data_IF_588521369034
#
_entry.id   IF_588521369034
#
_cell.length_a   1.000
_cell.length_b   1.000
_cell.length_c   1.000
_cell.angle_alpha   90.00
_cell.angle_beta   90.00
_cell.angle_gamma   90.00
#
_symmetry.space_group_name_H-M   'P 1'
#
loop_
_entity.id
_entity.type
_entity.pdbx_description
1 polymer ?
#
# COMPACT_ATOMS: atom_id res chain seq x y z
N UNK A 1 -19.18 14.76 14.14
CA UNK A 1 -18.00 13.63 14.06
C UNK A 1 -16.66 14.18 14.21
N UNK A 2 -16.60 13.35 14.97
CA UNK A 2 -14.87 13.86 15.74
C UNK A 2 -13.91 13.73 14.82
N UNK A 3 -12.94 14.24 15.37
CA UNK A 3 -11.71 14.85 14.05
C UNK A 3 -11.30 13.96 13.36
N UNK A 4 -10.68 12.50 13.92
CA UNK A 4 -10.42 12.07 13.21
C UNK A 4 -11.19 11.09 12.39
N UNK A 5 -12.57 10.88 12.63
CA UNK A 5 -13.40 10.27 11.80
C UNK A 5 -13.59 11.19 10.44
N UNK A 6 -13.44 12.66 10.98
CA UNK A 6 -13.35 13.35 9.61
C UNK A 6 -11.92 13.27 8.81
N UNK A 7 -10.92 13.38 9.64
CA UNK A 7 -9.58 12.89 8.67
C UNK A 7 -9.75 11.49 7.75
N UNK A 8 -9.90 10.40 8.55
CA UNK A 8 -10.03 9.02 8.03
C UNK A 8 -10.90 8.76 6.34
N UNK A 9 -12.29 9.92 6.85
CA UNK A 9 -12.81 9.96 5.44
C UNK A 9 -12.20 10.45 4.17
N UNK A 10 -11.42 11.30 4.84
CA UNK A 10 -10.77 12.25 4.00
C UNK A 10 -10.08 11.48 3.13
N UNK A 11 -9.22 10.75 3.61
CA UNK A 11 -8.04 10.31 3.37
C UNK A 11 -7.88 8.58 2.40
N UNK A 12 -9.07 7.88 3.34
CA UNK A 12 -9.82 6.83 2.74
C UNK A 12 -9.53 6.54 1.40
N UNK A 13 -10.03 7.29 0.62
CA UNK A 13 -10.47 7.58 -0.81
C UNK A 13 -9.00 7.69 -1.46
N UNK A 14 -7.87 8.10 -1.05
CA UNK A 14 -6.84 8.65 -1.80
C UNK A 14 -6.12 7.10 -1.09
N UNK A 15 -6.08 6.55 -0.66
CA UNK A 15 -5.41 4.89 -0.24
C UNK A 15 -5.83 4.24 -0.75
N UNK A 16 -7.78 4.11 -1.16
CA UNK A 16 -8.22 2.83 -1.74
C UNK A 16 -8.03 2.78 -3.24
N UNK A 17 -7.35 3.70 -3.90
CA UNK A 17 -7.24 3.41 -5.44
C UNK A 17 -6.01 2.44 -5.55
N UNK A 18 -5.12 2.07 -4.74
CA UNK A 18 -4.78 1.20 -5.12
C UNK A 18 -5.56 -0.45 -5.11
N UNK A 19 -6.70 -0.41 -4.76
CA UNK A 19 -7.57 -1.46 -4.61
C UNK A 19 -8.53 -1.98 -5.63
N UNK A 20 -8.70 -0.84 -6.31
CA UNK A 20 -9.28 -0.40 -7.59
C UNK A 20 -8.95 0.21 -8.74
N UNK A 21 -7.92 0.98 -8.79
CA UNK A 21 -7.55 1.75 -9.53
C UNK A 21 -7.01 0.57 -11.09
N UNK A 22 -7.60 0.72 -12.17
CA UNK A 22 -7.11 -0.33 -13.46
C UNK A 22 -5.48 -0.24 -12.91
N UNK A 23 -5.11 1.00 -12.94
CA UNK A 23 -3.41 1.05 -13.13
C UNK A 23 -2.85 -0.08 -11.78
N UNK A 24 -3.37 -0.20 -10.74
CA UNK A 24 -2.57 -1.38 -10.06
C UNK A 24 -2.64 -2.33 -10.00
N UNK A 25 -3.69 -2.76 -10.64
CA UNK A 25 -4.06 -4.17 -11.00
C UNK A 25 -3.07 -4.85 -12.40
N UNK A 26 -3.04 -3.75 -13.28
CA UNK A 26 -2.22 -3.82 -14.62
C UNK A 26 -0.59 -3.60 -14.37
N UNK A 27 -0.05 -2.94 -13.31
CA UNK A 27 1.05 -2.80 -12.66
C UNK A 27 1.39 -4.67 -11.81
N UNK A 28 0.46 -4.95 -10.92
CA UNK A 28 0.58 -6.30 -10.08
C UNK A 28 0.75 -7.31 -11.35
N UNK A 29 0.00 -7.17 -12.49
CA UNK A 29 0.32 -8.50 -13.49
C UNK A 29 1.48 -7.91 -14.16
N UNK A 30 2.13 -7.49 -14.51
CA UNK A 30 3.51 -6.72 -15.34
C UNK A 30 4.54 -6.98 -14.55
N UNK A 31 4.65 -7.07 -13.28
CA UNK A 31 5.80 -8.09 -12.36
C UNK A 31 5.63 -9.06 -11.84
N UNK A 32 4.43 -9.95 -12.91
CA UNK A 32 4.40 -10.81 -12.99
C UNK A 32 3.15 -11.79 -11.91
N UNK A 33 2.65 -10.91 -10.76
CA UNK A 33 1.88 -11.40 -9.78
C UNK A 33 0.24 -12.53 -10.53
N UNK A 34 -0.23 -13.19 -9.96
CA UNK A 34 -1.36 -13.66 -11.14
C UNK A 34 -2.87 -13.61 -10.27
N UNK A 35 -3.83 -12.72 -10.82
CA UNK A 35 -4.77 -12.67 -10.27
C UNK A 35 -5.08 -11.88 -9.38
N UNK A 36 -6.33 -11.10 -8.27
CA UNK A 36 -6.73 -9.76 -8.00
C UNK A 36 -5.52 -10.80 -6.02
N UNK A 37 -5.70 -11.33 -6.43
CA UNK A 37 -5.91 -11.69 -4.57
C UNK A 37 -4.09 -11.89 -4.25
N UNK A 38 -3.31 -12.49 -4.99
CA UNK A 38 -2.04 -12.34 -5.00
C UNK A 38 -1.32 -11.06 -5.11
N UNK A 39 -1.64 -9.89 -6.01
CA UNK A 39 -1.73 -8.68 -5.98
C UNK A 39 -1.60 -7.93 -4.91
N UNK A 40 -3.37 -8.23 -3.88
CA UNK A 40 -3.64 -7.74 -2.88
C UNK A 40 -2.34 -8.25 -1.57
N UNK A 41 -2.57 -9.21 -1.74
CA UNK A 41 -1.72 -9.88 -0.45
C UNK A 41 0.08 -9.60 -0.44
N UNK A 42 0.53 -9.54 -1.60
CA UNK A 42 1.91 -9.18 -2.09
C UNK A 42 1.92 -7.71 -2.05
N UNK A 43 1.68 -7.26 -2.76
CA UNK A 43 1.26 -5.55 -2.29
C UNK A 43 1.22 -4.90 -1.06
N UNK A 44 0.40 -5.47 -0.18
CA UNK A 44 0.13 -4.90 1.21
C UNK A 44 1.69 -5.46 2.26
N UNK A 45 2.02 -6.44 1.99
CA UNK A 45 2.96 -7.29 2.43
C UNK A 45 4.59 -7.18 2.36
N UNK A 46 4.32 -6.47 0.89
CA UNK A 46 6.17 -6.41 0.27
C UNK A 46 7.05 -5.49 1.23
N UNK A 47 6.00 -4.77 2.31
CA UNK A 47 7.61 -3.93 3.14
C UNK A 47 8.09 -4.75 4.11
N UNK A 48 7.30 -5.92 4.74
CA UNK A 48 7.83 -6.77 5.76
C UNK A 48 8.89 -7.44 4.76
N UNK A 49 9.37 -7.80 3.39
CA UNK A 49 9.55 -8.52 2.88
C UNK A 49 9.25 -10.30 2.49
N UNK A 50 9.84 -11.13 1.68
CA UNK A 50 9.51 -12.36 1.64
C UNK A 50 8.60 -13.61 3.01
N UNK A 51 7.85 -12.81 3.76
CA UNK A 51 7.11 -13.27 4.84
C UNK A 51 6.04 -14.45 4.36
N UNK A 52 6.37 -16.09 4.89
CA UNK A 52 5.51 -16.98 4.65
C UNK A 52 3.95 -16.92 5.00
N UNK A 53 3.03 -17.52 5.09
CA UNK A 53 1.62 -17.35 5.34
C UNK A 53 1.33 -17.59 6.64
N UNK A 54 2.30 -18.00 7.58
CA UNK A 54 1.64 -17.77 8.65
C UNK A 54 1.80 -16.35 9.85
N UNK A 55 3.09 -15.71 9.47
CA UNK A 55 3.39 -14.23 9.48
C UNK A 55 2.65 -13.49 8.89
N UNK A 56 1.67 -13.46 7.86
CA UNK A 56 1.09 -13.17 7.03
C UNK A 56 -0.18 -13.33 7.44
N UNK A 57 -1.27 -14.17 7.91
CA UNK A 57 -2.45 -14.70 8.49
C UNK A 57 -2.55 -13.62 9.29
N UNK A 58 -1.16 -13.61 10.54
CA UNK A 58 -1.20 -13.14 12.10
C UNK A 58 -1.69 -11.15 11.43
N UNK A 59 -0.50 -11.18 10.42
CA UNK A 59 -0.20 -9.51 10.04
C UNK A 59 -1.96 -9.43 9.79
N UNK A 60 -2.68 -10.32 8.74
CA UNK A 60 -3.65 -9.77 8.16
C UNK A 60 -5.01 -10.41 8.76
N UNK A 61 -5.15 -10.49 9.89
CA UNK A 61 -6.18 -11.75 10.76
C UNK A 61 -7.68 -11.53 10.44
N UNK A 62 -8.31 -10.48 9.58
CA UNK A 62 -9.79 -10.46 8.87
C UNK A 62 -9.70 -11.57 7.57
N UNK A 63 -8.66 -12.08 7.75
CA UNK A 63 -8.73 -12.58 6.05
C UNK A 63 -8.56 -14.23 6.61
N UNK A 64 -9.41 -14.77 5.30
CA UNK A 64 -9.01 -16.60 5.99
C UNK A 64 -8.18 -17.15 5.69
N UNK A 65 -6.91 -17.83 6.50
CA UNK A 65 -5.97 -18.72 6.43
C UNK A 65 -5.66 -19.01 4.96
N UNK A 66 -6.72 -19.62 4.35
CA UNK A 66 -6.35 -20.64 3.54
C UNK A 66 -6.55 -19.61 2.13
N UNK A 67 -6.97 -17.96 2.32
CA UNK A 67 -6.75 -17.00 0.95
C UNK A 67 -5.35 -16.69 1.05
N UNK A 68 -4.84 -16.51 2.01
CA UNK A 68 -3.40 -16.06 2.32
C UNK A 68 -2.21 -16.96 1.76
N UNK A 69 -2.58 -18.08 2.08
CA UNK A 69 -1.54 -19.42 2.12
C UNK A 69 -1.71 -19.62 0.43
N UNK A 70 -3.13 -19.31 -0.40
CA UNK A 70 -2.66 -19.87 -1.90
C UNK A 70 -1.99 -18.79 -2.49
N UNK A 71 -1.89 -17.74 -2.33
CA UNK A 71 -1.12 -16.82 -2.25
C UNK A 71 0.31 -16.70 -2.50
N UNK A 72 0.99 -17.15 -0.95
CA UNK A 72 2.52 -16.30 -0.30
C UNK A 72 2.43 -18.65 0.06
N UNK A 73 3.71 -18.88 -0.45
CA UNK A 73 4.73 -17.76 -0.58
C UNK A 73 5.05 -17.87 -2.45
N UNK A 74 3.97 -18.36 -2.94
CA UNK A 74 4.16 -18.33 -4.60
C UNK A 74 4.36 -17.24 -5.21
N UNK A 75 4.12 -15.77 -4.33
CA UNK A 75 4.18 -14.76 -5.07
C UNK A 75 5.40 -14.10 -5.09
N UNK A 76 6.38 -14.23 -4.30
CA UNK A 76 7.34 -13.99 -4.22
C UNK A 76 8.63 -15.12 -5.21
N UNK A 77 7.80 -15.92 -5.71
CA UNK A 77 9.00 -16.44 -7.05
C UNK A 77 8.50 -15.81 -8.42
N UNK A 78 7.21 -14.90 -8.16
CA UNK A 78 7.31 -13.97 -9.42
C UNK A 78 7.60 -13.04 -9.17
N UNK A 79 8.01 -12.07 -7.92
CA UNK A 79 7.98 -10.94 -7.80
C UNK A 79 8.81 -10.58 -6.34
N UNK A 80 10.24 -9.91 -6.61
CA UNK A 80 10.85 -9.66 -5.53
C UNK A 80 10.08 -8.25 -4.62
N UNK A 81 10.04 -8.47 -3.69
CA UNK A 81 9.31 -7.72 -2.41
C UNK A 81 10.21 -5.98 -2.82
N UNK A 82 10.76 -5.58 -3.34
CA UNK A 82 11.55 -4.35 -3.93
C UNK A 82 10.33 -4.17 -4.95
N UNK A 83 10.32 -5.53 -6.01
CA UNK A 83 9.90 -4.50 -7.46
C UNK A 83 8.15 -4.63 -6.84
N UNK A 84 7.55 -5.51 -6.19
CA UNK A 84 5.90 -5.20 -5.82
C UNK A 84 6.29 -3.81 -5.40
N UNK A 85 6.94 -3.52 -4.33
CA UNK A 85 7.06 -2.08 -3.79
C UNK A 85 7.38 -0.84 -4.95
N UNK A 86 7.71 -0.87 -5.74
CA UNK A 86 8.32 0.02 -6.84
C UNK A 86 7.00 -0.12 -7.81
N UNK A 87 6.91 -1.17 -7.86
CA UNK A 87 5.55 -1.31 -9.20
C UNK A 87 4.20 -0.44 -8.41
N UNK A 88 4.03 -0.82 -7.44
CA UNK A 88 2.86 -0.20 -6.89
C UNK A 88 2.97 1.00 -6.86
N UNK A 89 3.97 1.57 -6.01
CA UNK A 89 4.26 3.21 -5.65
C UNK A 89 3.82 3.93 -7.00
N UNK A 90 4.74 3.40 -8.31
CA UNK A 90 4.23 3.77 -9.60
C UNK A 90 3.36 4.10 -10.09
N UNK A 91 1.88 2.88 -9.51
CA UNK A 91 1.29 2.67 -10.17
C UNK A 91 -0.14 3.50 -9.15
N UNK A 92 -0.41 3.67 -7.99
CA UNK A 92 -1.11 4.53 -6.84
C UNK A 92 -0.45 6.30 -7.40
N UNK A 93 0.90 6.45 -8.17
CA UNK A 93 0.98 7.76 -8.47
C UNK A 93 0.39 7.91 -9.85
N UNK A 94 0.28 7.16 -11.00
CA UNK A 94 -0.53 7.38 -12.32
C UNK A 94 -1.93 7.57 -11.88
N UNK A 95 -2.56 6.81 -10.92
CA UNK A 95 -4.07 6.87 -10.68
C UNK A 95 -4.61 8.02 -9.80
N UNK A 96 -3.78 8.24 -8.87
CA UNK A 96 -3.75 9.91 -8.10
C UNK A 96 -3.43 10.53 -9.43
N UNK A 97 -2.87 10.52 -10.01
CA UNK A 97 -2.51 11.49 -11.06
C UNK A 97 -3.67 11.89 -12.09
N UNK A 98 -4.55 11.15 -12.62
CA UNK A 98 -5.47 11.09 -13.50
C UNK A 98 -6.85 11.51 -12.51
N UNK A 99 -6.74 10.93 -11.48
CA UNK A 99 -7.96 11.32 -10.64
C UNK A 99 -7.81 13.33 -10.35
N UNK A 100 -7.19 13.72 -9.67
CA UNK A 100 -6.23 14.63 -8.69
C UNK A 100 -5.66 15.85 -9.94
N UNK A 101 -4.66 15.47 -10.55
CA UNK A 101 -4.32 15.91 -11.80
C UNK A 101 -2.58 16.46 -10.40
N UNK A 102 -1.67 17.37 -10.98
CA UNK A 102 -0.72 17.59 -10.26
C UNK A 102 -1.18 19.41 -8.93
N UNK A 103 -0.33 19.29 -8.36
CA UNK A 103 -0.41 20.92 -7.55
C UNK A 103 -0.54 20.16 -6.48
N UNK A 104 -0.40 19.11 -5.62
CA UNK A 104 -0.72 18.87 -3.78
C UNK A 104 0.28 19.10 -3.20
N UNK A 105 1.03 19.77 -3.42
CA UNK A 105 2.67 19.96 -2.37
C UNK A 105 1.83 20.10 -0.77
N UNK A 106 1.06 21.01 -0.69
CA UNK A 106 0.79 21.50 0.30
C UNK A 106 0.05 20.17 1.40
N UNK A 107 -0.61 19.72 0.37
CA UNK A 107 -1.46 18.50 1.37
C UNK A 107 -0.61 16.96 1.73
N UNK A 108 0.66 16.92 0.76
CA UNK A 108 1.63 16.01 1.22
C UNK A 108 2.24 15.99 2.18
N UNK A 109 3.01 17.89 2.29
CA UNK A 109 3.34 18.28 3.63
C UNK A 109 2.34 18.15 4.63
N UNK A 110 1.32 18.40 4.78
CA UNK A 110 0.56 18.28 6.10
C UNK A 110 0.40 17.02 6.45
N UNK A 111 0.05 15.87 5.56
CA UNK A 111 -0.19 14.77 5.89
C UNK A 111 1.29 14.45 6.46
N UNK A 112 2.14 14.26 5.73
CA UNK A 112 3.77 13.57 6.30
C UNK A 112 3.80 14.11 7.93
N UNK A 113 3.47 15.70 8.16
CA UNK A 113 3.75 16.29 9.27
C UNK A 113 2.88 15.50 10.37
N UNK A 114 1.48 15.11 9.91
CA UNK A 114 0.13 14.65 10.60
C UNK A 114 0.90 12.77 11.31
N UNK A 115 1.31 12.07 9.95
CA UNK A 115 1.88 10.98 10.05
C UNK A 115 3.23 10.69 11.22
N UNK A 116 4.08 11.37 10.77
CA UNK A 116 5.36 11.86 11.41
C UNK A 116 4.88 11.69 13.10
N UNK A 117 3.60 12.36 13.53
CA UNK A 117 4.12 12.15 15.04
C UNK A 117 2.70 11.03 15.32
N UNK A 118 2.51 9.97 14.58
CA UNK A 118 1.95 8.82 14.70
C UNK A 118 2.86 8.26 15.63
N UNK A 119 2.12 7.01 16.67
CA UNK A 119 2.93 5.42 16.76
C UNK A 119 2.84 4.39 15.95
N UNK A 120 3.14 3.69 15.51
CA UNK A 120 3.48 2.57 14.89
C UNK A 120 2.96 1.08 15.87
N UNK A 121 3.15 1.22 16.95
CA UNK A 121 3.30 0.47 18.25
C UNK A 121 1.89 -0.70 17.48
N UNK A 122 2.17 -2.15 17.18
CA UNK A 122 1.44 -2.60 17.22
C UNK A 122 0.49 -2.78 15.68
N UNK A 123 1.29 -2.08 14.99
CA UNK A 123 0.63 -1.84 13.39
C UNK A 123 1.81 -1.98 12.30
N UNK A 124 1.60 -3.36 12.53
CA UNK A 124 3.20 -3.93 11.60
C UNK A 124 2.82 -3.05 9.88
N UNK A 125 1.63 -3.01 9.91
CA UNK A 125 1.63 -2.69 8.33
C UNK A 125 2.47 -1.27 8.28
N UNK A 126 1.45 -0.49 9.37
CA UNK A 126 2.33 1.03 9.16
C UNK A 126 3.41 1.48 9.53
N UNK A 127 3.87 0.44 10.45
CA UNK A 127 5.95 0.04 10.53
C UNK A 127 6.36 0.18 9.03
N UNK A 128 6.35 -0.35 8.68
CA UNK A 128 6.59 -1.49 7.00
C UNK A 128 6.70 -0.65 6.21
N UNK A 129 5.84 0.01 5.96
CA UNK A 129 5.29 1.14 5.06
C UNK A 129 5.89 2.67 5.27
N UNK A 130 6.09 2.89 5.94
CA UNK A 130 6.51 4.32 6.81
C UNK A 130 8.26 3.97 6.56
N UNK A 131 8.67 2.36 6.83
CA UNK A 131 10.32 2.19 6.43
C UNK A 131 10.55 2.51 5.09
N UNK A 132 9.59 2.11 3.86
CA UNK A 132 9.83 2.33 2.78
C UNK A 132 10.97 3.78 2.51
N UNK A 133 11.99 3.56 1.71
CA UNK A 133 12.78 4.76 1.36
C UNK A 133 11.69 6.19 0.37
N UNK A 134 12.06 7.07 0.77
CA UNK A 134 10.66 8.35 0.59
C UNK A 134 10.61 8.12 -1.20
N UNK A 135 9.83 7.91 -1.57
CA UNK A 135 9.12 8.45 -2.78
C UNK A 135 9.53 9.40 -3.40
N UNK A 136 9.91 9.79 -5.02
CA UNK A 136 10.40 11.34 -5.47
C UNK A 136 9.10 11.69 -5.83
N UNK A 137 7.84 10.65 -6.13
CA UNK A 137 7.02 11.17 -6.76
C UNK A 137 5.86 11.96 -5.89
N UNK A 138 5.54 13.40 -5.44
CA UNK A 138 4.50 13.82 -4.38
C UNK A 138 3.25 13.16 -4.51
N UNK A 139 2.55 12.39 -5.48
CA UNK A 139 1.61 11.75 -5.14
C UNK A 139 1.51 10.29 -4.80
N UNK A 140 3.00 9.87 -4.83
CA UNK A 140 3.50 8.40 -4.51
C UNK A 140 3.19 8.68 -2.72
N UNK A 141 3.73 9.85 -2.74
CA UNK A 141 3.87 10.57 -0.74
C UNK A 141 2.57 10.73 -0.59
N UNK A 142 1.51 11.33 -0.63
CA UNK A 142 0.18 11.50 -0.57
C UNK A 142 -0.19 10.26 -0.16
N UNK A 143 -0.33 9.15 -1.27
CA UNK A 143 -0.72 7.50 -1.29
C UNK A 143 -0.23 7.29 0.21
N UNK A 144 1.14 7.09 0.62
CA UNK A 144 1.81 6.40 1.82
C UNK A 144 1.47 7.19 3.11
N UNK A 145 1.32 8.85 3.20
CA UNK A 145 0.46 9.30 4.17
C UNK A 145 -0.47 9.04 4.31
N UNK A 146 -1.41 8.70 3.35
CA UNK A 146 -3.31 7.94 3.58
C UNK A 146 -2.89 6.12 4.09
N UNK A 147 -1.57 5.60 4.02
CA UNK A 147 -1.90 4.13 4.15
C UNK A 147 -2.18 3.16 5.82
#
# INVERSE_FOLDING_TARGET
MRIERRLWAAVEPLHAVVYFAPETAEAAKAVGLRGYWMGYFAGRLAPLGPIGPEPATAVLFCFAPAMVARALPDAWTFASPADVVASRLAAVSAALRRVLGDGHEELVTLLERAVGACRCDGRPLAAAWAAVPEPADPLARLWRGGA
#
